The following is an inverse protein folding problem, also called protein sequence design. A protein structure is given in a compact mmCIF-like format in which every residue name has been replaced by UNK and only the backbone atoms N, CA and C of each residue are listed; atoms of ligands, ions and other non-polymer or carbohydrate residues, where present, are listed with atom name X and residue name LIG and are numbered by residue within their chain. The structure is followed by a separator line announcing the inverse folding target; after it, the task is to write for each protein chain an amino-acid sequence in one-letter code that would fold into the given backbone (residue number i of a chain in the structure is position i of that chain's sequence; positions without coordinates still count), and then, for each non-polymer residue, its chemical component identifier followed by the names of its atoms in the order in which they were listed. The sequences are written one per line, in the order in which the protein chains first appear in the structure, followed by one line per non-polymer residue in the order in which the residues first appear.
data_IF_341683222538
#
_entry.id   IF_341683222538
#
_cell.length_a   1.000
_cell.length_b   1.000
_cell.length_c   1.000
_cell.angle_alpha   90.00
_cell.angle_beta   90.00
_cell.angle_gamma   90.00
#
_symmetry.space_group_name_H-M   'P 1'
#
loop_
_entity.id
_entity.type
_entity.pdbx_description
1 polymer ?
#
# COMPACT_ATOMS: atom_id res chain seq x y z
N UNK A 1 26.54 11.72 -22.30
CA UNK A 1 26.03 11.29 -21.53
C UNK A 1 26.22 12.44 -20.15
N UNK A 2 25.17 12.05 -19.36
CA UNK A 2 25.12 12.65 -18.02
C UNK A 2 25.88 11.88 -17.12
N UNK A 3 26.02 12.20 -16.01
CA UNK A 3 27.02 11.74 -14.55
C UNK A 3 25.88 11.34 -13.83
N UNK A 4 25.95 9.94 -12.64
CA UNK A 4 24.94 9.87 -11.85
C UNK A 4 24.65 10.85 -10.65
N UNK A 5 24.11 11.14 -9.80
CA UNK A 5 23.99 12.17 -9.13
C UNK A 5 24.69 11.24 -7.60
N UNK A 6 25.04 10.50 -8.04
CA UNK A 6 25.44 9.56 -6.36
C UNK A 6 26.10 8.23 -6.95
N UNK A 7 26.86 7.67 -6.05
CA UNK A 7 27.66 6.35 -6.07
C UNK A 7 26.73 5.51 -7.11
N UNK A 8 26.98 5.00 -8.11
CA UNK A 8 25.98 3.86 -8.81
C UNK A 8 26.43 2.67 -9.16
N UNK A 9 25.71 1.71 -9.25
CA UNK A 9 26.35 0.10 -9.66
C UNK A 9 26.32 0.09 -11.38
N UNK A 10 25.73 0.89 -11.82
CA UNK A 10 25.35 1.48 -12.92
C UNK A 10 26.70 2.11 -13.97
N UNK A 11 27.12 2.14 -15.00
CA UNK A 11 28.17 3.30 -15.16
C UNK A 11 27.75 3.87 -16.14
N UNK A 12 26.00 3.98 -16.90
CA UNK A 12 25.24 4.33 -18.11
C UNK A 12 24.06 4.81 -17.00
N UNK A 13 23.52 6.68 -17.03
CA UNK A 13 22.49 7.14 -16.40
C UNK A 13 22.01 7.74 -17.47
N UNK A 14 20.58 7.38 -17.41
CA UNK A 14 19.50 8.13 -18.12
C UNK A 14 19.14 8.91 -17.45
N UNK A 15 18.03 10.22 -18.48
CA UNK A 15 17.44 11.23 -17.77
C UNK A 15 16.12 11.01 -18.64
N UNK A 16 15.48 9.96 -19.23
CA UNK A 16 14.49 9.98 -19.85
C UNK A 16 14.53 8.68 -20.22
N UNK A 17 13.18 8.12 -20.61
CA UNK A 17 12.53 6.74 -20.88
C UNK A 17 13.90 6.09 -22.12
N UNK A 18 14.09 4.44 -22.28
CA UNK A 18 15.25 4.04 -22.92
C UNK A 18 14.45 2.44 -23.29
N UNK A 19 14.90 2.03 -24.24
CA UNK A 19 14.53 0.85 -24.65
C UNK A 19 13.77 -0.35 -24.27
N UNK A 20 14.30 -0.51 -22.58
CA UNK A 20 13.95 -1.31 -21.96
C UNK A 20 12.66 -1.03 -20.96
N UNK A 21 12.59 0.74 -20.56
CA UNK A 21 11.71 0.98 -19.96
C UNK A 21 10.54 1.43 -20.96
N UNK A 22 10.70 1.67 -22.45
CA UNK A 22 9.64 2.48 -23.45
C UNK A 22 8.44 1.89 -22.50
N UNK A 23 7.50 3.05 -22.74
CA UNK A 23 5.84 2.63 -22.61
C UNK A 23 6.02 1.97 -23.65
N UNK A 24 5.74 2.08 -24.74
CA UNK A 24 5.30 1.70 -26.22
C UNK A 24 5.93 0.05 -26.35
N UNK A 25 6.32 -1.10 -24.92
CA UNK A 25 6.69 -2.38 -25.04
C UNK A 25 4.91 -3.04 -24.95
N UNK A 26 4.71 -3.80 -26.31
CA UNK A 26 3.66 -4.39 -26.10
C UNK A 26 3.45 -5.28 -25.04
N UNK A 27 4.04 -6.07 -24.04
CA UNK A 27 4.21 -6.35 -23.25
C UNK A 27 3.98 -5.63 -21.21
N UNK A 28 4.09 -4.54 -22.05
CA UNK A 28 3.35 -3.37 -20.82
C UNK A 28 2.05 -2.91 -20.81
N UNK A 29 1.49 -3.45 -22.05
CA UNK A 29 -0.03 -3.15 -22.35
C UNK A 29 -0.86 -3.09 -21.26
N UNK A 30 -1.43 -2.17 -21.07
CA UNK A 30 -3.09 -2.27 -19.83
C UNK A 30 -4.08 -1.86 -20.61
N UNK A 31 -3.96 -2.60 -22.29
CA UNK A 31 -5.37 -2.81 -22.63
C UNK A 31 -6.17 -3.89 -22.49
N UNK A 32 -7.82 -3.30 -22.15
CA UNK A 32 -8.34 -4.14 -21.21
C UNK A 32 -8.24 -4.46 -19.92
N UNK A 33 -7.63 -4.42 -19.40
CA UNK A 33 -7.31 -3.89 -17.89
C UNK A 33 -8.07 -2.62 -17.07
N UNK A 34 -8.41 -2.60 -15.86
CA UNK A 34 -9.06 -1.47 -15.12
C UNK A 34 -8.17 -0.97 -14.28
N UNK A 35 -7.30 0.17 -14.21
CA UNK A 35 -6.64 1.06 -13.86
C UNK A 35 -7.18 1.67 -12.91
N UNK A 36 -7.30 1.49 -11.38
CA UNK A 36 -7.58 2.85 -9.97
C UNK A 36 -6.65 2.99 -9.88
N UNK A 37 -5.96 5.03 -9.68
CA UNK A 37 -5.35 5.67 -8.97
C UNK A 37 -5.95 6.67 -8.01
N UNK A 38 -5.30 6.50 -7.28
CA UNK A 38 -5.45 7.07 -6.44
C UNK A 38 -4.80 8.66 -6.73
N UNK A 39 -4.75 10.21 -5.90
CA UNK A 39 -4.48 10.84 -6.43
C UNK A 39 -4.45 11.44 -7.73
N UNK A 40 -5.10 11.03 -8.51
CA UNK A 40 -5.14 11.44 -9.82
C UNK A 40 -5.71 12.44 -10.46
N UNK A 41 -5.58 13.50 -10.01
CA UNK A 41 -5.80 14.67 -10.07
C UNK A 41 -4.91 15.90 -10.73
N UNK A 42 -3.84 15.53 -9.83
CA UNK A 42 -2.24 16.12 -10.40
C UNK A 42 -1.21 15.27 -10.44
N UNK A 43 -0.01 15.86 -10.34
CA UNK A 43 1.24 15.49 -10.09
C UNK A 43 1.09 14.19 -11.13
N UNK A 44 2.08 13.02 -10.11
CA UNK A 44 2.38 11.62 -10.77
C UNK A 44 1.13 11.14 -11.24
N UNK A 45 0.30 11.27 -10.33
CA UNK A 45 -1.05 10.88 -10.82
C UNK A 45 -2.00 11.10 -11.97
N UNK A 46 -1.76 12.35 -12.12
CA UNK A 46 -2.15 12.66 -13.38
C UNK A 46 -1.50 12.14 -14.50
N UNK A 47 -0.38 12.51 -14.58
CA UNK A 47 0.08 11.68 -15.89
C UNK A 47 0.24 10.23 -16.08
N UNK A 48 0.15 9.45 -14.69
CA UNK A 48 0.02 8.21 -14.85
C UNK A 48 -1.99 7.69 -14.89
N UNK A 49 -2.84 8.87 -15.06
CA UNK A 49 -4.17 8.71 -15.28
C UNK A 49 -4.64 8.67 -16.82
N UNK A 50 -5.01 7.30 -17.08
CA UNK A 50 -5.83 6.31 -18.36
C UNK A 50 -7.15 6.23 -17.70
N UNK A 51 -7.34 5.28 -16.67
CA UNK A 51 -8.78 4.41 -16.40
C UNK A 51 -9.56 5.08 -15.50
N UNK A 52 -9.47 5.00 -14.43
CA UNK A 52 -10.20 5.45 -12.87
C UNK A 52 -9.34 6.32 -11.77
N UNK A 53 -10.01 7.76 -11.65
CA UNK A 53 -9.37 8.71 -10.88
C UNK A 53 -9.51 8.70 -9.67
N UNK A 54 -9.45 8.83 -8.88
CA UNK A 54 -9.57 9.31 -7.10
C UNK A 54 -8.54 10.71 -6.96
N UNK A 55 -9.79 11.21 -5.78
CA UNK A 55 -8.66 12.39 -5.07
C UNK A 55 -9.82 13.35 -4.69
N UNK A 56 -9.13 14.36 -3.89
CA UNK A 56 -10.49 14.90 -2.86
C UNK A 56 -11.15 15.86 -3.80
N UNK A 57 -10.30 16.99 -4.92
CA UNK A 57 -11.04 17.95 -5.42
C UNK A 57 -11.53 17.32 -7.15
N UNK A 58 -12.54 17.83 -7.39
CA UNK A 58 -13.49 17.60 -8.19
C UNK A 58 -12.92 17.95 -9.58
N UNK A 59 -12.36 19.28 -9.64
CA UNK A 59 -12.07 19.99 -10.98
C UNK A 59 -10.70 19.48 -10.96
N UNK A 60 -10.00 19.27 -10.68
CA UNK A 60 -8.33 18.74 -10.93
C UNK A 60 -8.80 17.15 -11.37
N UNK A 61 -9.45 16.57 -10.99
CA UNK A 61 -9.84 15.20 -11.52
C UNK A 61 -10.65 14.98 -13.01
N UNK A 62 -11.64 16.16 -12.85
CA UNK A 62 -12.78 16.37 -14.27
C UNK A 62 -11.74 16.82 -15.14
N UNK A 63 -10.30 17.86 -15.26
CA UNK A 63 -9.53 18.44 -16.17
C UNK A 63 -9.08 17.26 -16.36
N UNK A 64 -8.24 16.46 -15.25
CA UNK A 64 -7.69 15.36 -16.01
C UNK A 64 -7.95 14.11 -16.98
N UNK A 65 -9.33 13.69 -16.42
CA UNK A 65 -10.59 13.16 -17.10
C UNK A 65 -10.39 13.45 -18.77
N UNK A 66 -11.07 14.84 -18.92
CA UNK A 66 -10.92 15.31 -19.90
C UNK A 66 -9.70 15.70 -20.93
N UNK A 67 -8.57 15.53 -20.41
CA UNK A 67 -7.27 15.87 -20.91
C UNK A 67 -6.93 14.02 -21.48
N UNK A 68 -7.09 13.09 -20.40
CA UNK A 68 -6.88 11.53 -21.02
C UNK A 68 -7.57 11.25 -22.30
N UNK A 69 -8.79 11.55 -22.17
CA UNK A 69 -9.95 11.01 -23.40
C UNK A 69 -9.61 11.95 -24.19
N UNK A 70 -9.51 12.84 -24.48
CA UNK A 70 -8.75 14.25 -25.58
C UNK A 70 -7.67 13.03 -25.90
N UNK A 71 -6.94 12.78 -25.42
CA UNK A 71 -5.18 12.45 -25.83
C UNK A 71 -5.03 10.79 -26.27
N UNK A 72 -6.21 10.33 -25.43
CA UNK A 72 -6.19 8.69 -25.51
C UNK A 72 -7.56 8.35 -26.12
N UNK A 73 -7.84 8.16 -27.23
CA UNK A 73 -9.24 7.93 -28.35
C UNK A 73 -9.35 6.86 -27.38
N UNK A 74 -10.50 5.85 -27.26
CA UNK A 74 -11.37 4.77 -26.87
C UNK A 74 -10.71 4.48 -25.43
N UNK A 75 -10.05 5.04 -25.17
CA UNK A 75 -9.92 5.00 -22.89
C UNK A 75 -11.14 5.47 -22.22
N UNK A 76 -11.88 5.00 -21.76
CA UNK A 76 -13.22 5.34 -20.63
C UNK A 76 -12.46 5.87 -18.96
N UNK A 77 -12.56 7.10 -19.13
CA UNK A 77 -12.03 7.09 -17.53
C UNK A 77 -13.20 7.88 -16.80
N UNK A 78 -12.96 7.09 -15.69
CA UNK A 78 -13.86 7.30 -14.52
C UNK A 78 -13.44 8.05 -13.51
N UNK A 79 -13.91 9.20 -13.13
CA UNK A 79 -13.68 10.29 -12.31
C UNK A 79 -14.50 10.26 -10.81
N UNK A 80 -13.96 9.70 -9.42
CA UNK A 80 -15.15 10.07 -8.44
C UNK A 80 -13.64 10.85 -7.45
N UNK A 81 -14.51 12.42 -6.94
CA UNK A 81 -14.18 12.69 -5.18
C UNK A 81 -13.88 11.79 -4.09
N UNK A 82 -13.04 11.52 -3.35
CA UNK A 82 -12.90 10.38 -2.82
C UNK A 82 -11.43 11.15 -1.83
N UNK A 83 -12.13 11.41 -0.53
CA UNK A 83 -10.97 11.33 0.72
C UNK A 83 -10.40 9.62 1.12
N UNK A 84 -9.54 9.62 0.58
CA UNK A 84 -8.63 7.80 0.71
C UNK A 84 -8.65 7.99 2.36
N UNK A 85 -8.81 8.45 3.44
CA UNK A 85 -8.75 8.46 4.79
C UNK A 85 -10.20 8.01 5.08
N UNK A 86 -11.15 8.68 4.45
CA UNK A 86 -12.86 8.69 4.62
C UNK A 86 -12.89 7.11 4.45
N UNK A 87 -13.38 5.81 5.68
CA UNK A 87 -13.65 4.59 4.99
C UNK A 87 -15.02 4.98 3.98
N UNK A 88 -16.03 5.31 4.50
CA UNK A 88 -17.32 5.94 3.35
C UNK A 88 -17.28 6.40 1.86
N UNK A 89 -16.18 7.51 1.97
CA UNK A 89 -15.77 7.83 0.57
C UNK A 89 -14.92 6.83 0.14
N UNK A 90 -14.46 5.76 0.32
CA UNK A 90 -13.31 5.05 -0.49
C UNK A 90 -14.44 3.95 -0.90
N UNK A 91 -15.86 3.42 0.22
CA UNK A 91 -17.16 2.36 -0.28
C UNK A 91 -17.70 3.16 -1.18
N UNK A 92 -17.76 4.25 -0.92
CA UNK A 92 -18.82 5.01 -2.14
C UNK A 92 -17.96 5.31 -3.60
N UNK A 93 -16.84 5.22 -3.71
CA UNK A 93 -15.63 5.19 -4.78
C UNK A 93 -15.84 4.18 -5.36
N UNK A 94 -15.79 3.03 -4.55
CA UNK A 94 -15.77 1.61 -5.47
C UNK A 94 -17.24 1.30 -5.57
N UNK A 95 -18.06 1.52 -5.18
CA UNK A 95 -19.36 1.08 -5.35
C UNK A 95 -19.87 1.92 -6.59
N UNK A 96 -19.22 2.78 -6.37
CA UNK A 96 -19.73 3.76 -7.75
C UNK A 96 -18.52 3.50 -9.39
N UNK A 97 -17.69 3.05 -8.90
CA UNK A 97 -16.93 2.08 -10.16
C UNK A 97 -17.26 1.19 -10.59
N UNK A 98 -17.85 0.37 -9.19
CA UNK A 98 -18.14 -1.39 -10.03
C UNK A 98 -19.54 -1.13 -10.59
N UNK A 99 -20.37 -0.13 -10.15
CA UNK A 99 -21.37 0.03 -11.17
C UNK A 99 -21.40 0.67 -12.33
N UNK A 100 -20.35 0.76 -12.83
CA UNK A 100 -20.18 1.49 -14.13
C UNK A 100 -19.58 0.63 -15.04
N UNK A 101 -19.97 -0.40 -14.37
CA UNK A 101 -20.08 -1.72 -15.60
C UNK A 101 -18.52 -2.34 -16.18
N UNK A 102 -17.58 -2.09 -15.11
CA UNK A 102 -16.44 -1.97 -15.56
C UNK A 102 -16.18 -3.63 -14.46
N UNK A 103 -16.84 -3.74 -13.21
CA UNK A 103 -16.89 -4.67 -13.04
C UNK A 103 -15.67 -5.72 -11.90
N UNK A 104 -15.00 -4.96 -12.40
CA UNK A 104 -13.42 -5.73 -12.19
C UNK A 104 -12.58 -4.56 -11.46
N UNK A 105 -11.67 -5.10 -10.92
CA UNK A 105 -10.31 -3.61 -10.60
C UNK A 105 -9.33 -4.61 -10.68
N UNK A 106 -8.01 -4.57 -11.96
CA UNK A 106 -6.66 -5.47 -12.30
C UNK A 106 -5.53 -4.63 -11.33
N UNK A 107 -5.64 -3.29 -11.43
CA UNK A 107 -4.40 -2.44 -11.23
C UNK A 107 -4.77 -1.29 -10.02
N UNK A 108 -4.22 -1.44 -8.69
CA UNK A 108 -4.74 -0.52 -7.83
C UNK A 108 -3.30 0.41 -8.03
N UNK A 109 -3.20 2.01 -7.91
CA UNK A 109 -1.91 2.81 -7.94
C UNK A 109 -2.20 3.46 -6.52
N UNK A 110 -1.60 2.61 -5.67
CA UNK A 110 -2.08 3.97 -4.78
C UNK A 110 -0.96 5.38 -4.21
N UNK A 111 -1.48 6.42 -5.28
CA UNK A 111 -0.91 7.64 -5.80
C UNK A 111 -1.28 8.67 -4.31
N UNK A 112 -2.14 8.84 -3.67
CA UNK A 112 -2.38 9.37 -2.96
C UNK A 112 -1.49 9.66 -1.91
N UNK A 113 -0.88 11.12 -1.61
CA UNK A 113 -0.14 11.33 -0.28
C UNK A 113 -0.29 12.56 0.08
N UNK A 114 0.70 12.85 1.08
CA UNK A 114 0.76 14.09 1.56
C UNK A 114 1.73 14.26 2.34
N UNK A 115 2.55 14.90 2.23
CA UNK A 115 3.93 15.20 2.74
C UNK A 115 3.87 16.10 4.11
N UNK A 116 4.49 15.61 4.58
CA UNK A 116 4.18 15.86 6.50
C UNK A 116 4.98 16.93 6.61
N UNK A 117 5.55 17.26 7.74
CA UNK A 117 6.51 18.22 8.46
C UNK A 117 7.96 18.06 7.48
N UNK A 118 8.22 19.30 7.01
CA UNK A 118 9.72 19.12 6.22
C UNK A 118 10.64 20.11 7.05
N UNK A 119 11.05 19.55 8.42
CA UNK A 119 11.62 19.77 9.41
C UNK A 119 12.40 19.18 9.91
N UNK A 120 14.07 19.35 10.66
CA UNK A 120 14.53 18.28 10.97
C UNK A 120 14.07 17.40 12.22
N UNK A 121 14.68 16.46 12.71
CA UNK A 121 13.52 15.38 13.52
C UNK A 121 13.36 16.21 14.67
N UNK A 122 14.55 17.10 15.47
CA UNK A 122 14.14 17.40 16.50
C UNK A 122 13.56 19.08 16.37
N UNK A 123 13.32 19.45 15.23
CA UNK A 123 12.33 20.40 15.39
C UNK A 123 10.77 20.02 14.82
N UNK A 124 10.66 18.65 14.20
CA UNK A 124 9.74 18.55 13.86
C UNK A 124 8.17 18.54 15.30
N UNK A 125 7.41 18.86 14.48
CA UNK A 125 5.91 18.44 15.72
C UNK A 125 5.86 17.16 15.85
N UNK A 126 5.57 16.33 16.52
CA UNK A 126 5.56 15.19 16.84
C UNK A 126 3.58 14.66 16.26
N UNK A 127 2.92 15.38 16.40
CA UNK A 127 1.34 15.48 16.03
C UNK A 127 1.30 15.51 14.90
N UNK A 128 1.70 16.53 13.88
CA UNK A 128 1.68 16.65 12.55
C UNK A 128 2.69 15.51 11.94
N UNK A 129 3.75 14.99 12.42
CA UNK A 129 4.40 14.14 11.35
C UNK A 129 3.66 13.02 11.80
N UNK A 130 2.88 12.38 12.87
CA UNK A 130 2.27 11.36 13.16
C UNK A 130 0.82 11.21 12.12
N UNK A 131 0.24 12.92 12.29
CA UNK A 131 -1.07 12.84 11.31
C UNK A 131 -0.34 12.26 9.77
N UNK A 132 0.65 12.85 8.96
CA UNK A 132 1.37 12.93 8.08
C UNK A 132 1.28 11.30 7.46
N UNK A 133 2.17 10.51 8.44
CA UNK A 133 1.74 9.25 8.56
C UNK A 133 0.56 8.91 8.23
N UNK A 134 -0.82 9.06 9.60
CA UNK A 134 -1.34 8.57 9.29
C UNK A 134 -2.75 8.43 8.24
N UNK A 135 -2.21 9.53 7.36
CA UNK A 135 -3.05 9.83 5.93
C UNK A 135 -2.47 9.20 5.21
N UNK A 136 -1.08 8.39 4.91
CA UNK A 136 -0.62 7.85 3.82
C UNK A 136 -0.37 6.34 4.60
N UNK A 137 -0.40 6.24 5.77
CA UNK A 137 -0.19 4.91 5.94
C UNK A 137 -0.81 4.84 7.41
N UNK A 138 -2.38 4.37 7.57
CA UNK A 138 -2.92 3.64 8.91
C UNK A 138 -1.79 3.22 10.01
N UNK A 139 -1.18 3.52 10.86
CA UNK A 139 -0.37 2.83 11.38
C UNK A 139 -1.20 2.53 13.13
N UNK A 140 -2.30 3.46 13.46
CA UNK A 140 -2.56 2.82 14.85
C UNK A 140 -3.06 1.64 15.03
N UNK A 141 -3.78 1.00 14.32
CA UNK A 141 -3.60 -1.11 14.38
C UNK A 141 -2.79 -1.56 14.96
N UNK A 142 -1.22 -1.64 14.20
CA UNK A 142 -0.20 -2.01 14.21
C UNK A 142 0.61 -1.68 15.28
N UNK A 143 0.31 -0.02 15.70
CA UNK A 143 0.86 0.72 16.81
C UNK A 143 0.86 0.28 18.39
N UNK A 144 -1.08 -0.28 18.17
CA UNK A 144 -2.33 -0.53 19.49
C UNK A 144 -1.49 -1.69 19.81
N UNK A 145 -1.79 -2.50 18.57
CA UNK A 145 -1.39 -3.98 19.24
C UNK A 145 0.14 -4.63 19.35
N UNK A 146 0.93 -3.61 19.00
CA UNK A 146 2.58 -3.63 19.05
C UNK A 146 2.78 -3.67 20.75
N UNK A 147 1.67 -2.62 21.06
CA UNK A 147 1.87 -2.11 22.85
C UNK A 147 1.05 -3.24 23.03
N UNK A 148 -0.15 -3.96 23.16
CA UNK A 148 -0.34 -5.08 23.61
C UNK A 148 0.20 -6.08 23.87
N UNK A 149 0.98 -6.61 22.83
CA UNK A 149 2.27 -7.49 22.56
C UNK A 149 3.52 -7.24 23.54
N UNK A 150 3.51 -6.17 24.06
CA UNK A 150 5.03 -5.44 24.77
C UNK A 150 4.00 -6.05 26.47
N UNK A 151 2.39 -5.96 26.47
CA UNK A 151 1.80 -6.33 28.18
C UNK A 151 2.17 -8.09 28.52
N UNK A 152 1.84 -8.17 29.76
CA UNK A 152 1.84 -9.12 30.39
C UNK A 152 0.80 -10.15 29.86
N UNK A 153 0.20 -9.91 29.83
CA UNK A 153 -1.35 -9.95 28.99
C UNK A 153 -1.45 -11.62 27.70
N UNK A 154 -0.26 -10.39 26.79
CA UNK A 154 0.14 -10.88 25.67
C UNK A 154 1.44 -11.76 25.56
N UNK A 155 1.89 -12.49 26.87
CA UNK A 155 3.26 -13.26 26.86
C UNK A 155 2.93 -14.41 26.26
N UNK A 156 1.80 -15.18 26.36
CA UNK A 156 1.60 -16.79 25.33
C UNK A 156 1.82 -16.53 23.84
N UNK A 157 1.92 -15.30 23.65
CA UNK A 157 1.92 -15.03 22.35
C UNK A 157 3.56 -14.86 21.78
N UNK A 158 4.71 -14.81 23.15
CA UNK A 158 5.64 -15.11 22.85
C UNK A 158 6.61 -15.93 21.87
N UNK A 159 7.01 -15.35 21.00
CA UNK A 159 7.80 -16.08 19.43
C UNK A 159 6.99 -16.51 18.78
N UNK A 160 5.89 -16.30 18.57
CA UNK A 160 5.05 -16.71 17.72
C UNK A 160 5.04 -15.42 16.91
N UNK A 161 4.92 -15.82 15.35
CA UNK A 161 4.18 -14.85 14.53
C UNK A 161 2.65 -14.57 14.80
N UNK A 162 2.57 -13.25 14.59
CA UNK A 162 0.95 -12.90 14.73
C UNK A 162 0.57 -11.16 14.21
N UNK A 163 -0.32 -11.68 13.65
CA UNK A 163 -0.84 -10.33 12.60
C UNK A 163 -2.25 -9.26 13.43
N UNK A 164 -1.69 -8.04 13.63
CA UNK A 164 -2.13 -7.14 13.85
C UNK A 164 -4.06 -6.89 13.56
N UNK A 165 -4.46 -7.60 12.35
CA UNK A 165 -5.23 -7.58 12.44
C UNK A 165 -6.53 -8.41 13.30
N UNK A 166 -5.61 -9.70 13.82
CA UNK A 166 -6.65 -10.85 14.48
C UNK A 166 -6.95 -9.99 15.33
N UNK A 167 -8.27 -10.75 15.71
CA UNK A 167 -9.30 -10.58 16.94
C UNK A 167 -7.98 -10.71 18.89
N UNK A 168 -7.83 -10.39 19.19
CA UNK A 168 -7.02 -10.09 20.24
C UNK A 168 -7.92 -10.97 21.47
N UNK A 169 -9.09 -10.70 21.88
CA UNK A 169 -9.86 -11.80 22.64
C UNK A 169 -9.83 -13.29 22.20
N UNK A 170 -10.20 -13.33 20.61
CA UNK A 170 -9.95 -14.37 20.28
C UNK A 170 -8.99 -15.17 20.52
N UNK A 171 -8.05 -14.71 20.44
CA UNK A 171 -6.83 -14.98 20.64
C UNK A 171 -6.32 -15.36 21.88
N UNK A 172 -6.69 -14.66 22.53
CA UNK A 172 -6.71 -14.94 24.17
C UNK A 172 -7.20 -16.38 24.84
N UNK A 173 -8.62 -16.50 24.13
CA UNK A 173 -9.70 -17.76 23.94
C UNK A 173 -8.74 -19.17 23.74
N UNK A 174 -7.81 -18.88 22.76
CA UNK A 174 -6.93 -19.85 21.72
C UNK A 174 -5.70 -19.58 22.84
N UNK A 175 -5.52 -19.59 24.10
CA UNK A 175 -4.34 -19.21 24.64
C UNK A 175 -3.35 -20.66 25.03
N UNK A 176 -4.38 -21.25 25.38
CA UNK A 176 -3.63 -22.91 25.71
C UNK A 176 -3.11 -23.55 24.93
N UNK A 177 -3.94 -23.54 23.73
CA UNK A 177 -3.31 -24.12 22.62
C UNK A 177 -2.53 -23.76 22.34
N UNK A 178 -2.43 -22.53 21.77
CA UNK A 178 -1.30 -21.79 21.47
C UNK A 178 0.40 -22.20 22.28
N UNK A 179 0.15 -21.76 23.47
CA UNK A 179 1.03 -22.18 24.35
C UNK A 179 1.96 -23.32 24.50
N UNK A 180 0.93 -24.37 23.87
CA UNK A 180 1.25 -25.96 24.49
C UNK A 180 1.82 -26.19 22.91
N UNK A 181 1.42 -25.77 21.88
CA UNK A 181 1.65 -25.88 20.70
C UNK A 181 3.10 -25.20 19.72
N UNK A 182 3.59 -26.07 18.39
CA UNK A 182 4.08 -25.52 17.87
C UNK A 182 3.28 -24.55 16.27
N UNK A 183 2.01 -24.54 17.14
CA UNK A 183 0.94 -23.09 16.13
C UNK A 183 1.64 -21.97 15.87
N UNK A 184 1.59 -21.49 14.43
CA UNK A 184 2.32 -19.93 14.83
C UNK A 184 4.16 -19.40 14.88
N UNK A 185 4.47 -21.04 14.83
CA UNK A 185 6.21 -20.44 15.42
C UNK A 185 6.40 -20.48 14.40
N UNK A 186 7.75 -19.38 13.51
CA UNK A 186 8.15 -19.41 12.29
C UNK A 186 9.45 -20.09 12.64
N UNK A 187 9.80 -21.24 12.17
CA UNK A 187 11.00 -22.04 11.87
C UNK A 187 11.45 -22.24 10.87
N UNK A 188 12.79 -22.61 10.33
CA UNK A 188 13.58 -23.20 9.05
C UNK A 188 13.41 -24.76 8.74
N UNK A 189 12.28 -25.00 7.34
CA UNK A 189 12.71 -26.34 7.08
C UNK A 189 13.09 -26.81 6.75
N UNK A 190 14.02 -28.01 7.11
CA UNK A 190 15.01 -28.39 6.29
C UNK A 190 14.91 -29.63 5.57
N UNK A 191 15.03 -30.05 4.41
CA UNK A 191 14.85 -31.03 3.37
C UNK A 191 15.66 -32.52 3.99
N UNK A 192 14.76 -34.00 3.51
CA UNK A 192 13.20 -33.44 3.45
C UNK A 192 11.98 -32.91 4.48
N UNK A 193 11.22 -32.16 3.89
CA UNK A 193 10.69 -31.54 5.26
C UNK A 193 9.47 -32.30 5.90
N UNK A 194 9.85 -32.47 6.99
CA UNK A 194 9.11 -33.74 7.81
C UNK A 194 7.91 -32.51 8.82
N UNK A 195 7.43 -33.20 9.87
CA UNK A 195 6.65 -32.77 10.52
C UNK A 195 7.02 -31.90 11.50
N UNK A 196 6.97 -30.72 12.03
CA UNK A 196 7.98 -29.99 13.01
C UNK A 196 6.97 -30.28 14.01
N UNK A 197 7.72 -30.59 15.29
CA UNK A 197 6.86 -30.73 16.38
C UNK A 197 7.93 -30.02 17.57
N UNK A 198 8.90 -29.44 17.27
CA UNK A 198 10.00 -28.82 18.16
C UNK A 198 9.91 -27.52 18.11
N UNK A 199 9.90 -26.98 19.08
CA UNK A 199 10.31 -25.08 19.68
C UNK A 199 11.95 -24.90 19.52
N UNK A 200 12.16 -24.33 19.04
CA UNK A 200 13.66 -23.38 18.95
C UNK A 200 13.65 -22.79 20.27
N UNK A 201 14.24 -23.14 21.39
CA UNK A 201 14.83 -22.51 22.61
C UNK A 201 15.55 -21.47 22.01
N UNK A 202 15.33 -20.42 21.90
CA UNK A 202 16.82 -19.22 21.95
C UNK A 202 17.49 -18.47 22.96
N UNK A 203 17.23 -19.56 24.16
CA UNK A 203 17.90 -18.99 25.29
C UNK A 203 19.26 -19.55 25.22
N UNK A 204 20.15 -18.59 24.74
CA UNK A 204 21.26 -18.91 24.58
C UNK A 204 21.90 -17.02 25.04
#
# INVERSE_FOLDING_TARGET
MSTAPFPSPTSKWHNNTYPSLSPTRPELSAKGKTVLITGGGTGIGAETARIALLGRRAQPLQATKAASERDFPGVDVFAHPADVTSKPDVDAAFAAFLNNGQGRLDVLVSGAAVIGTLAPVRDADPDAFMDAINQNVRVSLPASFILWLASPEARFLKGKFVWSNWDVDELKEHREELESSTKLNIGLGGWPFGNFTSKLNLDA
#
